data_IF_205982692344
#
_entry.id   IF_205982692344
#
_cell.length_a   1.000
_cell.length_b   1.000
_cell.length_c   1.000
_cell.angle_alpha   90.00
_cell.angle_beta   90.00
_cell.angle_gamma   90.00
#
_symmetry.space_group_name_H-M   'P 1'
#
loop_
_entity.id
_entity.type
_entity.pdbx_description
1 polymer ?
#
# COMPACT_ATOMS: atom_id res chain seq x y z
N UNK A 1 -15.06 77.40 -4.72
CA UNK A 1 -14.30 77.20 -3.75
C UNK A 1 -14.71 77.64 -2.68
N UNK A 2 -14.86 76.41 -1.54
CA UNK A 2 -15.65 76.66 -0.49
C UNK A 2 -16.79 77.29 -0.30
N UNK A 3 -17.86 76.79 1.35
CA UNK A 3 -18.08 75.70 1.84
C UNK A 3 -19.39 75.88 2.49
N UNK A 4 -19.78 74.72 3.41
CA UNK A 4 -20.92 74.44 4.29
C UNK A 4 -21.81 73.95 3.84
N UNK A 5 -21.66 72.70 5.01
CA UNK A 5 -22.85 71.58 5.33
C UNK A 5 -22.32 71.93 7.28
N UNK A 6 -23.86 71.90 8.10
CA UNK A 6 -24.17 70.88 8.38
C UNK A 6 -25.79 70.54 8.72
N UNK A 7 -26.41 69.50 8.60
CA UNK A 7 -27.50 68.73 9.29
C UNK A 7 -28.22 69.57 10.17
N UNK A 8 -28.98 68.82 11.24
CA UNK A 8 -30.14 67.73 10.94
C UNK A 8 -31.57 68.04 11.09
N UNK A 9 -32.27 66.69 10.85
CA UNK A 9 -33.84 66.26 11.36
C UNK A 9 -34.91 66.48 10.67
N UNK A 10 -35.86 65.25 10.69
CA UNK A 10 -35.54 63.66 11.43
C UNK A 10 -37.02 63.17 10.65
N UNK A 11 -36.86 62.01 11.09
CA UNK A 11 -37.72 60.67 10.52
C UNK A 11 -39.08 60.93 11.37
N UNK A 12 -40.25 60.61 10.85
CA UNK A 12 -40.74 59.29 10.77
C UNK A 12 -42.20 58.68 10.12
N UNK A 13 -41.56 57.86 9.85
CA UNK A 13 -43.08 56.45 9.71
C UNK A 13 -44.35 56.36 8.77
N UNK A 14 -44.38 55.51 7.89
CA UNK A 14 -45.42 54.87 8.09
C UNK A 14 -45.32 53.52 7.06
N UNK A 15 -46.18 52.55 7.96
CA UNK A 15 -45.75 51.19 7.80
C UNK A 15 -46.46 50.77 6.29
N UNK A 16 -46.88 49.49 6.46
CA UNK A 16 -46.27 48.51 5.08
C UNK A 16 -47.64 48.29 4.28
N UNK A 17 -47.52 48.56 2.90
CA UNK A 17 -48.63 48.35 2.05
C UNK A 17 -48.93 46.97 1.51
N UNK A 18 -49.70 46.22 2.20
CA UNK A 18 -50.24 44.90 1.97
C UNK A 18 -50.08 44.46 0.18
N UNK A 19 -49.70 44.32 -0.69
CA UNK A 19 -50.08 44.03 -1.84
C UNK A 19 -50.56 42.32 -2.23
N UNK A 20 -51.57 42.03 -2.23
CA UNK A 20 -52.27 40.75 -2.97
C UNK A 20 -51.66 40.47 -4.14
N UNK A 21 -51.28 39.23 -4.62
CA UNK A 21 -50.99 39.04 -5.72
C UNK A 21 -51.42 37.16 -5.98
N UNK A 22 -52.11 36.48 -6.25
CA UNK A 22 -52.46 35.44 -6.81
C UNK A 22 -51.49 35.05 -7.87
N UNK A 23 -50.67 34.22 -7.63
CA UNK A 23 -50.04 33.36 -8.62
C UNK A 23 -49.98 31.82 -8.77
N UNK A 24 -50.69 30.47 -8.78
CA UNK A 24 -50.41 29.73 -9.10
C UNK A 24 -49.56 29.34 -9.72
N UNK A 25 -49.00 28.31 -9.16
CA UNK A 25 -48.03 27.52 -9.90
C UNK A 25 -48.89 26.21 -10.43
N UNK A 26 -48.71 25.94 -12.01
CA UNK A 26 -49.39 24.77 -12.83
C UNK A 26 -48.85 23.73 -11.85
N UNK A 27 -49.55 22.40 -11.68
CA UNK A 27 -49.17 21.33 -11.71
C UNK A 27 -48.75 20.83 -12.69
N UNK A 28 -47.35 20.50 -12.90
CA UNK A 28 -46.74 19.68 -14.20
C UNK A 28 -47.35 18.28 -14.25
N UNK A 29 -47.77 17.25 -14.84
CA UNK A 29 -47.56 16.35 -14.87
C UNK A 29 -46.65 15.44 -14.80
N UNK A 30 -46.35 14.84 -13.55
CA UNK A 30 -45.06 13.73 -13.38
C UNK A 30 -45.67 12.78 -14.43
N UNK A 31 -45.33 12.84 -15.93
CA UNK A 31 -45.22 11.45 -16.75
C UNK A 31 -44.20 10.82 -15.52
N UNK A 32 -44.96 9.79 -14.59
CA UNK A 32 -44.16 8.52 -14.34
C UNK A 32 -44.05 7.31 -15.19
N UNK A 33 -42.34 7.74 -15.56
CA UNK A 33 -42.06 6.72 -16.30
C UNK A 33 -41.96 5.66 -15.08
N UNK A 34 -42.32 4.53 -14.76
CA UNK A 34 -42.35 3.69 -13.86
C UNK A 34 -41.35 2.47 -14.69
N UNK A 35 -40.01 3.09 -14.58
CA UNK A 35 -39.13 1.96 -14.58
C UNK A 35 -39.07 1.06 -13.23
N UNK A 36 -39.44 -0.14 -13.92
CA UNK A 36 -39.36 -1.17 -12.95
C UNK A 36 -37.78 -1.59 -13.12
N UNK A 37 -36.96 -0.21 -12.19
CA UNK A 37 -35.70 -0.91 -11.43
C UNK A 37 -35.49 -1.65 -10.50
N UNK A 38 -35.59 -2.78 -10.12
CA UNK A 38 -35.24 -3.89 -9.31
C UNK A 38 -34.75 -2.64 -8.01
N UNK A 39 -35.32 -2.80 -6.51
CA UNK A 39 -34.64 -1.79 -5.51
C UNK A 39 -33.50 -1.83 -5.62
N UNK A 40 -32.59 -2.88 -6.23
CA UNK A 40 -30.99 -2.98 -6.22
C UNK A 40 -30.15 -2.47 -7.27
N UNK A 41 -30.90 -1.98 -8.68
CA UNK A 41 -30.35 -1.21 -8.93
C UNK A 41 -30.90 0.47 -8.53
N UNK A 42 -31.56 0.84 -8.33
CA UNK A 42 -32.24 1.84 -7.79
C UNK A 42 -31.33 2.39 -6.46
N UNK A 43 -30.80 1.73 -5.56
CA UNK A 43 -29.98 1.71 -4.32
C UNK A 43 -28.62 2.08 -5.35
N UNK A 44 -27.50 1.26 -6.15
CA UNK A 44 -26.71 1.42 -6.93
C UNK A 44 -26.64 3.27 -7.37
N UNK A 45 -27.47 3.21 -8.33
CA UNK A 45 -27.25 4.47 -8.79
C UNK A 45 -27.45 5.98 -7.55
N UNK A 46 -27.99 5.62 -6.47
CA UNK A 46 -28.20 6.61 -5.50
C UNK A 46 -27.36 6.62 -5.02
N UNK A 47 -26.37 5.27 -4.67
CA UNK A 47 -24.93 5.33 -3.58
C UNK A 47 -23.97 6.21 -4.77
N UNK A 48 -23.94 5.66 -6.14
CA UNK A 48 -23.34 6.66 -7.01
C UNK A 48 -23.35 8.21 -7.07
N UNK A 49 -24.61 8.29 -7.23
CA UNK A 49 -24.90 9.86 -7.35
C UNK A 49 -24.78 10.38 -5.97
N UNK A 50 -25.04 9.96 -4.99
CA UNK A 50 -24.74 10.83 -3.24
C UNK A 50 -22.78 10.79 -3.41
N UNK A 51 -21.92 9.44 -4.21
CA UNK A 51 -20.56 9.34 -3.85
C UNK A 51 -20.11 10.76 -5.21
N UNK A 52 -20.82 10.60 -6.02
CA UNK A 52 -19.84 11.73 -6.99
C UNK A 52 -20.36 13.24 -7.00
N UNK A 53 -21.43 13.67 -6.50
CA UNK A 53 -22.05 15.06 -5.79
C UNK A 53 -21.52 15.39 -4.49
N UNK A 54 -21.68 14.78 -3.33
CA UNK A 54 -21.39 14.72 -1.99
C UNK A 54 -20.18 14.73 -1.78
N UNK A 55 -18.81 13.51 -2.10
CA UNK A 55 -18.00 12.80 -1.73
C UNK A 55 -17.98 12.00 -0.60
N UNK A 56 -19.71 11.71 -0.62
CA UNK A 56 -19.76 10.90 0.95
C UNK A 56 -20.61 9.97 1.07
N UNK A 57 -20.14 8.66 1.29
CA UNK A 57 -20.69 7.46 1.31
C UNK A 57 -20.18 6.80 2.25
N UNK A 58 -20.30 6.16 3.21
CA UNK A 58 -19.88 5.82 4.14
C UNK A 58 -20.77 4.11 4.02
N UNK A 59 -19.95 3.12 4.01
CA UNK A 59 -21.10 1.90 3.75
C UNK A 59 -21.63 1.82 2.38
N UNK A 60 -21.89 2.99 1.76
CA UNK A 60 -22.60 2.81 0.36
C UNK A 60 -21.97 0.83 -0.46
N UNK A 61 -23.08 0.63 -1.43
CA UNK A 61 -23.04 -0.68 -2.08
C UNK A 61 -22.86 0.22 -3.50
N UNK A 62 -21.20 -0.22 -3.85
CA UNK A 62 -20.61 0.67 -4.89
C UNK A 62 -19.88 -0.55 -5.55
N UNK A 63 -20.37 -2.12 -5.53
CA UNK A 63 -19.73 -3.39 -6.01
C UNK A 63 -19.81 -3.14 -7.47
N UNK A 64 -18.73 -3.55 -8.58
CA UNK A 64 -19.00 -3.25 -9.62
C UNK A 64 -18.69 -2.02 -10.34
N UNK A 65 -18.73 -1.16 -9.86
CA UNK A 65 -18.88 0.12 -9.97
C UNK A 65 -18.27 0.40 -10.87
N UNK A 66 -18.79 1.80 -12.14
CA UNK A 66 -17.19 2.03 -13.19
C UNK A 66 -17.43 3.43 -12.87
N UNK A 67 -15.91 3.65 -11.79
CA UNK A 67 -15.58 4.76 -11.42
C UNK A 67 -14.36 5.36 -11.94
N UNK A 68 -13.79 4.86 -13.56
CA UNK A 68 -12.81 5.11 -13.82
C UNK A 68 -12.66 6.50 -14.46
N UNK A 69 -11.39 7.65 -13.85
CA UNK A 69 -11.46 8.75 -13.80
C UNK A 69 -12.35 9.71 -12.91
N UNK A 70 -12.77 9.09 -11.57
CA UNK A 70 -13.43 9.33 -11.10
C UNK A 70 -12.97 10.89 -10.19
N UNK A 71 -13.16 11.89 -9.98
CA UNK A 71 -12.71 12.80 -9.23
C UNK A 71 -13.34 12.47 -7.65
N UNK A 72 -12.56 11.84 -6.46
CA UNK A 72 -12.97 11.31 -4.95
C UNK A 72 -11.75 12.06 -4.56
N UNK A 73 -10.89 13.44 -4.49
CA UNK A 73 -10.71 13.68 -3.20
C UNK A 73 -11.21 13.98 -2.07
N UNK A 74 -10.69 13.46 -1.34
CA UNK A 74 -11.38 13.74 -0.04
C UNK A 74 -12.30 12.95 0.53
N UNK A 75 -12.84 11.78 -0.49
CA UNK A 75 -13.79 11.10 -0.59
C UNK A 75 -14.07 10.43 1.06
N UNK A 76 -15.19 10.41 1.88
CA UNK A 76 -15.59 9.65 2.90
C UNK A 76 -16.10 8.49 2.07
N UNK A 77 -15.30 7.52 2.37
CA UNK A 77 -15.49 6.44 1.54
C UNK A 77 -15.28 4.90 2.92
N UNK A 78 -15.39 5.14 4.08
CA UNK A 78 -15.14 4.41 5.20
C UNK A 78 -16.56 3.23 5.33
N UNK A 79 -15.89 2.00 5.27
CA UNK A 79 -16.99 0.35 5.00
C UNK A 79 -17.64 0.52 3.76
N UNK A 80 -17.68 1.11 2.99
CA UNK A 80 -17.63 1.44 1.33
C UNK A 80 -17.68 -0.38 0.75
N UNK A 81 -18.73 -0.79 -0.32
CA UNK A 81 -18.79 -2.09 -0.64
C UNK A 81 -18.24 -1.90 -2.34
N UNK A 82 -16.82 -1.90 -2.45
CA UNK A 82 -16.14 -1.52 -3.41
C UNK A 82 -15.61 -2.94 -4.48
N UNK A 83 -16.20 -4.07 -4.11
CA UNK A 83 -15.63 -4.96 -4.68
C UNK A 83 -15.60 -5.51 -6.48
N UNK A 84 -14.49 -5.30 -6.78
CA UNK A 84 -14.93 -5.66 -8.24
C UNK A 84 -14.84 -4.06 -8.93
N UNK A 85 -14.87 -3.03 -8.11
CA UNK A 85 -15.06 -1.75 -8.62
C UNK A 85 -14.07 -1.44 -9.52
N UNK A 86 -14.35 -0.52 -10.98
CA UNK A 86 -13.18 0.29 -11.49
C UNK A 86 -13.28 1.81 -11.03
N UNK A 87 -11.89 1.82 -10.66
CA UNK A 87 -11.18 2.91 -9.99
C UNK A 87 -9.93 3.35 -10.53
N UNK A 88 -9.99 2.56 -12.21
CA UNK A 88 -8.69 3.07 -12.86
C UNK A 88 -8.68 4.83 -12.98
N UNK A 89 -7.43 4.84 -12.70
CA UNK A 89 -6.65 6.48 -12.79
C UNK A 89 -7.87 7.56 -12.19
N UNK A 90 -9.17 7.28 -11.22
CA UNK A 90 -9.22 7.78 -10.37
C UNK A 90 -8.29 8.55 -9.77
N UNK A 91 -9.38 9.91 -8.96
CA UNK A 91 -8.24 10.61 -7.78
C UNK A 91 -8.76 10.61 -6.62
N UNK A 92 -8.40 10.13 -5.82
CA UNK A 92 -8.66 9.56 -4.51
C UNK A 92 -7.49 9.93 -3.06
N UNK A 93 -7.30 11.57 -3.85
CA UNK A 93 -6.61 12.24 -2.97
C UNK A 93 -6.75 12.30 -1.58
N UNK A 94 -6.40 11.61 -0.54
CA UNK A 94 -6.79 12.29 0.84
C UNK A 94 -8.43 11.60 1.24
N UNK A 95 -8.83 10.49 0.70
CA UNK A 95 -9.99 9.94 0.81
C UNK A 95 -9.42 9.02 1.94
N UNK A 96 -10.70 8.83 2.66
CA UNK A 96 -10.88 7.61 3.57
C UNK A 96 -12.05 6.54 3.64
N UNK A 97 -11.05 5.67 3.47
CA UNK A 97 -11.33 4.11 2.98
C UNK A 97 -11.41 3.04 3.80
N UNK A 98 -11.42 3.81 5.40
CA UNK A 98 -11.10 2.91 6.73
C UNK A 98 -11.98 2.07 6.35
N UNK A 99 -11.76 0.84 6.32
CA UNK A 99 -12.92 -0.34 6.03
C UNK A 99 -13.24 -0.80 4.73
N UNK A 100 -12.94 -0.02 4.11
CA UNK A 100 -13.58 -0.56 2.99
C UNK A 100 -13.41 -1.59 1.81
N UNK A 101 -14.32 -2.23 1.41
CA UNK A 101 -14.13 -3.40 0.57
C UNK A 101 -13.63 -3.07 -0.44
N UNK A 102 -12.19 -3.36 -0.66
CA UNK A 102 -11.50 -3.36 -2.40
C UNK A 102 -11.63 -4.50 -3.03
N UNK A 103 -12.02 -5.98 -2.53
CA UNK A 103 -11.23 -7.18 -3.42
C UNK A 103 -11.97 -6.97 -4.85
N UNK A 104 -10.40 -7.59 -5.30
CA UNK A 104 -10.80 -7.47 -7.12
C UNK A 104 -10.95 -6.20 -7.31
N UNK A 105 -11.08 -5.06 -7.27
CA UNK A 105 -11.28 -3.71 -7.74
C UNK A 105 -9.96 -3.31 -8.49
N UNK A 106 -10.33 -2.54 -9.36
CA UNK A 106 -9.30 -2.05 -10.57
C UNK A 106 -9.16 -0.58 -10.14
N UNK A 107 -7.67 -0.44 -9.42
CA UNK A 107 -7.06 0.71 -9.35
C UNK A 107 -6.08 1.49 -10.48
N UNK A 108 -5.86 0.75 -11.58
CA UNK A 108 -4.92 1.10 -12.03
C UNK A 108 -4.63 2.36 -12.36
N UNK A 109 -3.30 2.82 -11.78
CA UNK A 109 -2.72 4.45 -12.28
C UNK A 109 -4.04 5.25 -11.69
N UNK A 110 -4.39 5.21 -10.26
CA UNK A 110 -5.45 5.82 -9.45
C UNK A 110 -4.46 6.58 -8.38
N UNK A 111 -4.41 7.85 -8.28
CA UNK A 111 -4.19 8.63 -7.20
C UNK A 111 -4.84 8.70 -5.63
N UNK A 112 -4.37 7.66 -4.99
CA UNK A 112 -4.49 7.14 -3.69
C UNK A 112 -3.39 7.94 -2.52
N UNK A 113 -2.84 9.24 -3.22
CA UNK A 113 -1.68 10.03 -2.18
C UNK A 113 -2.56 10.30 -0.72
N UNK A 114 -2.00 10.30 -0.02
CA UNK A 114 -2.53 10.62 1.68
C UNK A 114 -3.91 9.66 1.83
N UNK A 115 -4.51 9.08 1.38
CA UNK A 115 -5.66 8.27 1.72
C UNK A 115 -5.33 7.47 3.04
N UNK A 116 -6.30 7.10 3.50
CA UNK A 116 -6.60 5.99 4.77
C UNK A 116 -6.87 4.66 4.16
N UNK A 117 -6.44 3.92 4.08
CA UNK A 117 -6.66 2.39 4.05
C UNK A 117 -6.58 1.83 5.13
N UNK A 118 -6.16 1.87 6.10
CA UNK A 118 -6.67 0.90 7.44
C UNK A 118 -7.64 0.39 7.50
N UNK A 119 -7.05 -1.23 7.97
CA UNK A 119 -8.95 -2.27 7.58
C UNK A 119 -9.59 -2.50 6.10
N UNK A 120 -8.83 -1.53 4.84
CA UNK A 120 -9.39 -1.69 3.70
C UNK A 120 -9.17 -3.33 3.57
N UNK A 121 -9.99 -4.21 2.82
CA UNK A 121 -9.65 -5.21 2.37
C UNK A 121 -9.30 -5.14 0.59
N UNK A 122 -8.03 -5.10 0.23
CA UNK A 122 -7.62 -5.40 -0.86
C UNK A 122 -6.94 -6.47 -1.57
N UNK A 123 -7.67 -8.01 -1.59
CA UNK A 123 -7.23 -9.10 -1.81
C UNK A 123 -7.55 -8.99 -3.22
N UNK A 124 -6.32 -9.28 -4.03
CA UNK A 124 -6.57 -9.16 -5.71
C UNK A 124 -6.59 -8.05 -6.34
N UNK A 125 -6.82 -6.91 -5.89
CA UNK A 125 -6.88 -5.40 -5.97
C UNK A 125 -5.73 -5.42 -6.98
N UNK A 126 -5.64 -4.42 -8.38
CA UNK A 126 -5.10 -4.05 -8.75
C UNK A 126 -4.23 -2.46 -8.39
N UNK A 127 -3.60 -2.64 -7.57
CA UNK A 127 -3.18 -1.23 -7.84
C UNK A 127 -1.38 -0.50 -8.40
N UNK A 128 -1.29 -1.35 -9.48
CA UNK A 128 0.01 -1.19 -10.64
C UNK A 128 -0.25 0.34 -11.12
N UNK A 129 0.80 0.51 -11.43
CA UNK A 129 1.29 2.35 -11.29
C UNK A 129 0.36 3.10 -10.31
N UNK A 130 -0.58 3.09 -9.47
CA UNK A 130 -0.75 4.15 -8.73
C UNK A 130 -0.44 4.53 -7.78
N UNK A 131 -0.40 6.00 -7.47
CA UNK A 131 0.44 6.67 -6.34
C UNK A 131 -0.04 6.57 -4.98
N UNK A 132 0.50 6.16 -3.99
CA UNK A 132 0.59 5.84 -2.85
C UNK A 132 1.35 6.44 -1.49
N UNK A 133 1.76 7.60 -2.19
CA UNK A 133 2.42 8.74 -1.61
C UNK A 133 2.02 9.51 -0.05
N UNK A 134 2.45 8.94 0.68
CA UNK A 134 1.73 8.88 2.25
C UNK A 134 0.35 8.50 2.79
N UNK A 135 -0.22 7.52 1.72
CA UNK A 135 -0.86 6.43 1.91
C UNK A 135 -1.23 5.72 3.28
N UNK A 136 -2.13 5.66 4.23
CA UNK A 136 -1.92 4.76 5.26
C UNK A 136 -2.56 3.02 5.35
N UNK A 137 -1.54 2.50 5.20
CA UNK A 137 -2.11 1.42 5.53
C UNK A 137 -1.58 0.38 6.24
N UNK A 138 -2.24 -1.28 6.84
CA UNK A 138 -1.87 -1.45 7.65
C UNK A 138 -0.77 -2.53 7.16
N UNK A 139 0.07 -2.76 7.84
CA UNK A 139 1.06 -4.27 8.09
C UNK A 139 0.80 -5.70 7.07
N UNK A 140 1.18 -5.48 5.64
CA UNK A 140 1.39 -6.45 4.93
C UNK A 140 -0.27 -6.32 3.85
N UNK A 141 -1.45 -4.87 3.88
CA UNK A 141 -2.50 -4.77 3.10
C UNK A 141 -2.59 -5.53 2.17
N UNK A 142 -1.00 -5.16 1.66
CA UNK A 142 -1.26 -5.35 -0.24
C UNK A 142 -0.78 -6.72 -0.64
N UNK A 143 -0.39 -7.62 0.77
CA UNK A 143 -0.06 -8.93 0.60
C UNK A 143 -0.33 -9.30 -0.61
N UNK A 144 -1.57 -9.94 -1.18
CA UNK A 144 -2.47 -10.33 -2.16
C UNK A 144 -2.94 -9.42 -3.38
N UNK A 145 -2.28 -8.52 -2.99
CA UNK A 145 -2.15 -7.19 -4.45
C UNK A 145 -1.73 -7.05 -5.57
N UNK A 146 -1.60 -6.90 -6.67
CA UNK A 146 -1.04 -6.49 -7.33
C UNK A 146 -0.60 -4.83 -7.58
N UNK A 147 0.24 -4.57 -6.55
CA UNK A 147 0.69 -3.73 -6.65
C UNK A 147 1.90 -3.33 -7.08
N UNK A 148 2.73 -4.18 -7.50
CA UNK A 148 4.34 -3.80 -8.49
C UNK A 148 4.89 -2.59 -9.30
N UNK A 149 5.00 -1.58 -8.97
CA UNK A 149 4.84 -0.38 -9.78
C UNK A 149 4.01 0.66 -9.38
N UNK A 150 3.41 0.71 -8.17
CA UNK A 150 2.95 1.73 -7.79
C UNK A 150 3.91 2.53 -6.36
N UNK A 151 3.74 3.84 -6.97
CA UNK A 151 5.00 5.02 -6.16
C UNK A 151 4.32 5.17 -4.56
N UNK A 152 5.24 5.42 -4.02
CA UNK A 152 5.49 5.64 -2.99
C UNK A 152 4.85 4.87 -1.96
N UNK A 153 5.01 3.41 -2.13
CA UNK A 153 4.28 2.30 -0.98
C UNK A 153 4.81 2.48 -0.10
N UNK A 154 4.50 2.23 1.45
CA UNK A 154 4.43 2.50 2.29
C UNK A 154 5.60 1.36 2.90
N UNK A 155 6.56 1.53 4.15
CA UNK A 155 7.82 0.48 4.07
C UNK A 155 7.16 -0.62 5.25
N UNK A 156 5.91 -0.18 5.13
CA UNK A 156 5.42 -1.34 6.27
C UNK A 156 4.33 -2.05 5.62
N UNK A 157 3.79 -1.78 3.94
CA UNK A 157 2.55 -2.37 3.63
C UNK A 157 2.74 -3.83 2.78
N UNK A 158 4.12 -3.90 2.39
CA UNK A 158 4.73 -4.85 1.67
C UNK A 158 4.83 -6.27 2.50
N UNK A 159 4.49 -7.71 2.40
CA UNK A 159 4.03 -8.53 2.54
C UNK A 159 5.84 -9.17 3.20
N UNK A 160 6.23 -10.13 4.02
CA UNK A 160 7.32 -10.54 4.35
C UNK A 160 7.94 -10.96 3.16
N UNK A 161 7.29 -12.14 1.87
CA UNK A 161 7.30 -12.20 0.82
C UNK A 161 7.81 -11.44 -0.26
N UNK A 162 7.53 -10.13 -0.20
CA UNK A 162 8.15 -9.02 -1.10
C UNK A 162 8.66 -8.54 -0.75
N UNK A 163 9.14 -8.10 0.59
CA UNK A 163 10.24 -7.75 1.52
C UNK A 163 11.96 -8.18 1.32
N UNK A 164 11.47 -10.02 1.46
CA UNK A 164 12.36 -10.69 1.15
C UNK A 164 12.71 -11.02 -0.24
N UNK A 165 11.84 -11.16 -1.42
CA UNK A 165 12.19 -11.05 -2.62
C UNK A 165 12.83 -10.09 -3.16
N UNK A 166 12.39 -9.00 -2.87
CA UNK A 166 13.06 -7.96 -3.31
C UNK A 166 14.18 -7.49 -2.93
N UNK A 167 14.98 -8.14 -1.68
CA UNK A 167 16.15 -8.11 -1.09
C UNK A 167 16.96 -9.03 -2.28
N UNK A 168 16.34 -10.22 -2.53
CA UNK A 168 17.11 -11.02 -2.93
C UNK A 168 17.13 -10.14 -4.73
N UNK A 169 16.34 -9.53 -5.33
CA UNK A 169 16.79 -9.04 -6.55
C UNK A 169 17.57 -7.55 -6.78
N UNK A 170 17.42 -7.16 -5.64
CA UNK A 170 18.59 -5.98 -5.32
C UNK A 170 19.90 -6.67 -4.97
N UNK A 171 20.53 -7.77 -4.33
CA UNK A 171 22.05 -8.55 -3.42
C UNK A 171 21.94 -8.88 -5.56
N UNK A 172 21.66 -9.40 -6.06
CA UNK A 172 21.57 -10.20 -7.47
C UNK A 172 22.32 -9.25 -8.30
N UNK A 173 21.66 -7.80 -8.09
CA UNK A 173 21.86 -6.17 -8.89
C UNK A 173 23.24 -5.89 -8.53
N UNK A 174 23.81 -6.23 -7.03
CA UNK A 174 24.77 -5.84 -6.53
C UNK A 174 24.53 -4.67 -5.67
N UNK A 175 23.47 -4.27 -5.65
CA UNK A 175 23.02 -3.42 -4.77
C UNK A 175 22.98 -3.82 -2.95
N UNK A 176 24.34 -3.95 -2.43
CA UNK A 176 23.74 -4.88 -1.25
C UNK A 176 23.70 -3.89 -0.25
N UNK A 177 23.65 -2.95 -0.79
CA UNK A 177 22.92 -1.61 0.80
C UNK A 177 21.21 -1.75 1.23
N UNK A 178 20.82 -1.90 -0.55
CA UNK A 178 19.60 -1.80 -0.75
C UNK A 178 18.72 -3.18 -0.03
N UNK A 179 19.64 -4.51 -0.39
CA UNK A 179 19.19 -5.54 -0.40
C UNK A 179 19.19 -5.73 1.49
N UNK A 180 20.37 -5.15 2.05
CA UNK A 180 19.94 -5.32 3.22
C UNK A 180 19.09 -4.38 4.09
N UNK A 181 18.44 -3.03 3.63
CA UNK A 181 17.15 -3.03 4.18
C UNK A 181 16.22 -3.45 3.97
N UNK A 182 16.04 -3.93 2.45
CA UNK A 182 14.83 -4.86 2.61
C UNK A 182 15.00 -6.42 3.43
N UNK A 183 16.07 -7.07 3.28
CA UNK A 183 16.16 -8.12 4.22
C UNK A 183 15.69 -7.50 5.91
N UNK A 184 16.23 -6.65 6.21
CA UNK A 184 16.05 -6.10 7.81
C UNK A 184 14.52 -5.97 7.89
N UNK A 185 13.76 -5.17 6.83
CA UNK A 185 12.22 -5.31 6.95
C UNK A 185 11.91 -6.37 7.02
N UNK A 186 12.29 -7.77 6.51
CA UNK A 186 11.34 -8.45 6.12
C UNK A 186 11.80 -9.35 7.70
N UNK A 187 13.14 -9.58 8.20
CA UNK A 187 13.32 -9.66 9.66
C UNK A 187 11.88 -9.32 10.24
N UNK A 188 12.32 -8.01 10.61
CA UNK A 188 11.15 -7.30 11.13
C UNK A 188 9.59 -7.22 11.24
N UNK A 189 9.22 -8.41 10.04
CA UNK A 189 7.93 -9.03 10.15
C UNK A 189 7.94 -10.27 10.12
N UNK A 190 8.97 -11.19 10.11
CA UNK A 190 9.03 -12.83 10.65
C UNK A 190 10.34 -12.85 11.34
N UNK A 191 11.09 -12.82 12.27
CA UNK A 191 12.37 -13.05 12.94
C UNK A 191 12.33 -14.29 13.10
N UNK A 192 11.65 -15.13 13.04
CA UNK A 192 11.76 -16.61 12.80
C UNK A 192 12.76 -17.07 11.34
N UNK A 193 12.54 -16.03 10.50
CA UNK A 193 12.75 -16.75 8.92
C UNK A 193 14.02 -16.71 8.90
N UNK A 194 14.77 -18.09 9.47
CA UNK A 194 16.30 -17.61 8.98
C UNK A 194 16.67 -17.79 7.72
N UNK A 195 16.34 -17.74 6.56
CA UNK A 195 16.43 -17.45 5.56
C UNK A 195 17.24 -15.96 4.80
N UNK A 196 15.87 -15.06 5.93
CA UNK A 196 16.37 -13.65 5.52
C UNK A 196 17.42 -12.79 6.90
N UNK A 197 17.62 -13.98 7.71
CA UNK A 197 19.24 -13.66 8.45
C UNK A 197 20.14 -14.04 7.92
N UNK A 198 20.35 -15.25 6.98
CA UNK A 198 21.27 -15.68 6.13
C UNK A 198 21.40 -14.64 5.10
N UNK A 199 20.19 -14.01 4.10
CA UNK A 199 20.66 -13.29 2.82
C UNK A 199 21.14 -12.27 3.61
N UNK A 200 20.57 -11.54 4.91
CA UNK A 200 21.38 -10.17 5.07
C UNK A 200 22.78 -9.88 5.82
N UNK A 201 22.92 -11.31 6.17
CA UNK A 201 24.49 -11.57 6.48
C UNK A 201 25.19 -11.40 5.06
N UNK A 202 25.14 -12.13 4.17
CA UNK A 202 25.75 -12.56 3.17
C UNK A 202 25.61 -10.61 2.24
N UNK A 203 24.80 -9.98 2.19
CA UNK A 203 24.55 -8.81 1.70
C UNK A 203 25.27 -8.24 2.77
N UNK A 204 25.79 -7.83 3.87
CA UNK A 204 26.83 -7.27 5.20
C UNK A 204 28.15 -7.51 4.90
N UNK A 205 27.99 -8.93 4.19
CA UNK A 205 29.49 -9.68 4.47
C UNK A 205 29.95 -8.88 2.83
N UNK A 206 29.24 -8.43 1.61
CA UNK A 206 29.38 -8.26 0.64
C UNK A 206 30.14 -6.50 0.55
N UNK A 207 29.56 -6.19 1.55
CA UNK A 207 29.55 -4.29 2.89
C UNK A 207 30.92 -4.33 3.21
N UNK A 208 31.63 -6.07 3.56
CA UNK A 208 32.82 -5.53 4.32
C UNK A 208 32.81 -5.87 5.69
N UNK A 209 31.33 -5.79 6.17
CA UNK A 209 30.91 -5.81 7.81
C UNK A 209 31.13 -7.15 8.41
N UNK A 210 32.29 -7.88 8.13
CA UNK A 210 32.12 -9.36 8.64
C UNK A 210 31.63 -9.68 9.75
N UNK A 211 31.65 -8.75 10.94
CA UNK A 211 31.56 -9.00 12.30
C UNK A 211 29.76 -8.96 12.20
N UNK A 212 28.91 -8.16 11.38
CA UNK A 212 27.81 -8.10 11.40
C UNK A 212 27.32 -9.05 10.82
N UNK A 213 27.83 -9.64 9.77
CA UNK A 213 27.69 -10.59 8.71
C UNK A 213 27.62 -11.92 9.59
N UNK A 214 28.96 -12.33 10.48
CA UNK A 214 28.89 -13.42 11.39
C UNK A 214 27.57 -13.45 12.07
N UNK A 215 27.55 -12.17 13.21
CA UNK A 215 25.98 -12.26 13.69
C UNK A 215 24.86 -12.97 13.09
N UNK A 216 24.45 -12.13 11.95
CA UNK A 216 23.37 -12.95 11.40
C UNK A 216 23.62 -14.26 10.53
N UNK A 217 25.01 -14.88 10.31
CA UNK A 217 25.15 -16.45 10.11
C UNK A 217 25.10 -17.08 11.47
N UNK A 218 25.03 -16.66 12.45
CA UNK A 218 24.94 -17.48 13.62
C UNK A 218 23.61 -17.45 14.06
N UNK A 219 22.95 -16.61 14.47
CA UNK A 219 21.30 -16.15 14.22
C UNK A 219 20.93 -17.22 13.28
N UNK A 220 20.92 -16.85 11.92
CA UNK A 220 19.90 -18.38 10.97
C UNK A 220 20.91 -19.50 11.39
N UNK A 221 21.64 -19.78 11.71
CA UNK A 221 22.51 -21.05 12.21
C UNK A 221 21.45 -21.99 13.39
N UNK A 222 20.76 -21.16 14.34
CA UNK A 222 20.31 -21.28 15.80
C UNK A 222 18.78 -21.78 15.23
N UNK A 223 18.27 -20.62 14.30
CA UNK A 223 16.96 -21.36 13.59
C UNK A 223 16.81 -22.34 12.91
N UNK A 224 17.96 -22.69 11.62
CA UNK A 224 18.16 -24.02 11.62
C UNK A 224 17.85 -24.89 11.90
N UNK A 225 18.69 -24.88 12.93
CA UNK A 225 18.94 -26.21 14.18
C UNK A 225 17.71 -26.60 14.96
N UNK A 226 17.09 -25.52 14.70
CA UNK A 226 15.06 -25.18 15.72
C UNK A 226 14.38 -26.38 14.92
N UNK A 227 14.51 -26.28 13.82
CA UNK A 227 14.11 -26.24 12.34
C UNK A 227 14.71 -27.78 12.31
N UNK A 228 15.90 -28.33 12.61
CA UNK A 228 15.96 -29.60 12.20
C UNK A 228 17.21 -29.66 11.45
N UNK A 229 17.25 -28.96 10.69
CA UNK A 229 18.88 -28.80 9.83
C UNK A 229 20.13 -28.54 10.16
N UNK A 230 20.80 -29.44 10.97
CA UNK A 230 21.66 -29.65 12.03
C UNK A 230 23.17 -28.96 10.98
N UNK A 231 22.86 -29.92 9.73
CA UNK A 231 24.27 -29.71 9.43
C UNK A 231 24.45 -28.96 8.35
N UNK A 232 23.03 -27.90 8.01
CA UNK A 232 23.34 -26.31 7.91
C UNK A 232 23.52 -25.27 8.89
N UNK A 233 23.33 -25.55 9.82
CA UNK A 233 23.71 -25.08 11.53
C UNK A 233 25.17 -25.05 11.25
N UNK A 234 25.62 -25.48 11.38
CA UNK A 234 27.04 -26.55 12.32
C UNK A 234 27.78 -25.49 10.86
N UNK A 235 27.62 -25.56 9.47
CA UNK A 235 28.25 -24.91 8.38
C UNK A 235 28.35 -23.48 9.02
N UNK A 236 26.86 -22.82 8.97
CA UNK A 236 27.01 -21.57 9.38
C UNK A 236 27.57 -20.99 10.13
N UNK A 237 27.40 -21.87 11.57
CA UNK A 237 28.40 -21.49 12.72
C UNK A 237 29.84 -21.30 12.66
N UNK A 238 30.66 -22.35 11.43
CA UNK A 238 31.73 -22.48 10.91
C UNK A 238 32.28 -21.41 10.51
N UNK A 239 31.19 -20.84 9.41
CA UNK A 239 31.38 -19.41 8.70
C UNK A 239 31.14 -18.07 9.47
N UNK A 240 30.26 -18.36 10.51
CA UNK A 240 30.53 -16.93 11.06
C UNK A 240 32.06 -17.09 12.05
N UNK A 241 32.15 -18.19 12.35
CA UNK A 241 33.67 -18.22 13.19
C UNK A 241 34.62 -17.75 12.66
N UNK A 242 34.34 -18.46 11.50
CA UNK A 242 35.66 -17.51 10.68
C UNK A 242 35.79 -16.26 9.87
N UNK A 243 34.96 -15.89 9.96
CA UNK A 243 34.19 -14.03 9.61
C UNK A 243 34.71 -13.75 11.06
N UNK A 244 34.81 -13.75 12.26
CA UNK A 244 34.95 -13.16 13.27
C UNK A 244 36.56 -13.30 13.50
N UNK A 245 36.94 -14.32 13.29
CA UNK A 245 38.46 -14.83 13.29
C UNK A 245 39.58 -14.09 12.35
N UNK A 246 38.97 -13.81 11.58
CA UNK A 246 39.92 -13.39 10.50
C UNK A 246 38.98 -12.22 9.28
N UNK A 247 38.54 -11.09 10.15
CA UNK A 247 37.71 -10.03 9.57
C UNK A 247 38.50 -9.09 8.53
N UNK A 248 38.29 -9.00 7.12
CA UNK A 248 39.18 -8.49 5.75
C UNK A 248 39.58 -7.27 5.83
N UNK A 249 40.46 -6.92 5.73
CA UNK A 249 40.65 -5.43 4.89
C UNK A 249 40.22 -4.94 3.56
N UNK A 250 39.63 -4.08 3.42
CA UNK A 250 38.70 -3.57 2.52
C UNK A 250 38.93 -3.71 0.72
N UNK A 251 40.46 -4.63 0.88
CA UNK A 251 41.00 -4.78 -0.83
C UNK A 251 41.47 -5.89 -0.76
N UNK A 252 40.68 -6.56 -1.75
CA UNK A 252 41.21 -7.82 -2.27
C UNK A 252 39.97 -8.78 -2.57
N UNK A 253 39.53 -9.08 -3.56
CA UNK A 253 38.72 -10.03 -4.19
C UNK A 253 37.45 -10.93 -2.92
N UNK A 254 36.35 -10.11 -2.56
CA UNK A 254 35.37 -9.99 -2.00
C UNK A 254 35.19 -11.57 -1.01
N UNK A 255 33.71 -11.71 -0.61
CA UNK A 255 33.09 -12.85 -0.04
C UNK A 255 33.74 -13.96 -0.50
N UNK A 256 33.83 -14.26 -1.39
CA UNK A 256 34.21 -15.44 -2.51
C UNK A 256 34.97 -16.17 -1.55
N UNK A 257 35.95 -16.13 -1.07
CA UNK A 257 37.05 -17.22 -0.85
C UNK A 257 36.91 -17.80 0.64
N UNK A 258 36.21 -17.43 1.26
CA UNK A 258 35.31 -17.54 3.12
C UNK A 258 34.33 -18.51 2.92
N UNK A 259 33.42 -18.32 1.73
CA UNK A 259 32.18 -19.30 1.10
C UNK A 259 31.86 -20.35 -0.29
N UNK A 260 33.31 -20.32 -0.13
CA UNK A 260 33.20 -21.79 -1.46
C UNK A 260 33.29 -22.59 -0.71
N UNK A 261 32.95 -23.06 0.40
CA UNK A 261 32.31 -24.66 1.09
C UNK A 261 31.42 -24.56 1.23
N UNK A 262 30.12 -24.13 1.27
CA UNK A 262 28.43 -24.11 1.18
C UNK A 262 27.68 -23.23 1.05
N UNK A 263 27.24 -22.66 1.93
CA UNK A 263 26.34 -21.64 2.08
C UNK A 263 26.06 -20.57 0.90
N UNK A 264 27.04 -20.05 0.41
CA UNK A 264 26.84 -18.80 -0.67
C UNK A 264 26.59 -19.78 -1.96
N UNK A 265 27.21 -21.18 -1.99
CA UNK A 265 27.18 -21.74 -3.05
C UNK A 265 25.58 -22.32 -3.26
N UNK A 266 25.10 -22.66 -1.70
CA UNK A 266 23.66 -23.07 -1.45
C UNK A 266 22.99 -21.30 -2.15
N UNK A 267 23.01 -20.27 -1.57
CA UNK A 267 22.27 -18.90 -1.79
C UNK A 267 22.28 -18.59 -3.60
N UNK A 268 23.62 -18.31 -3.64
CA UNK A 268 23.24 -18.63 -4.94
C UNK A 268 22.67 -19.80 -6.27
N UNK A 269 22.57 -20.69 -6.23
CA UNK A 269 22.20 -21.95 -6.43
C UNK A 269 20.45 -22.29 -6.22
N UNK A 270 20.17 -21.65 -4.78
CA UNK A 270 18.94 -21.63 -4.04
C UNK A 270 17.94 -20.73 -4.55
N UNK A 271 18.41 -19.24 -4.86
CA UNK A 271 18.19 -17.64 -5.21
C UNK A 271 17.06 -17.72 -6.13
N UNK A 272 17.69 -18.36 -7.44
CA UNK A 272 16.67 -18.62 -8.67
C UNK A 272 15.43 -19.17 -8.34
N UNK A 273 15.59 -20.72 -7.45
CA UNK A 273 14.78 -21.78 -7.06
C UNK A 273 13.63 -21.43 -6.07
N UNK A 274 13.79 -20.75 -5.10
CA UNK A 274 13.55 -19.33 -4.00
C UNK A 274 12.20 -18.79 -4.70
N UNK A 275 13.01 -18.24 -5.96
CA UNK A 275 12.12 -17.22 -6.65
C UNK A 275 11.02 -17.61 -7.61
N UNK A 276 11.14 -19.32 -8.10
CA UNK A 276 10.36 -19.83 -8.67
C UNK A 276 9.27 -19.91 -7.82
N UNK A 277 9.76 -20.97 -6.45
CA UNK A 277 8.84 -21.94 -5.70
C UNK A 277 7.97 -20.46 -4.44
N UNK A 278 8.11 -19.14 -4.78
CA UNK A 278 7.05 -18.29 -4.10
C UNK A 278 6.36 -16.53 -5.19
N UNK A 279 6.06 -17.55 -6.19
CA UNK A 279 5.10 -16.86 -7.31
C UNK A 279 3.73 -16.93 -6.69
N UNK A 280 2.79 -15.90 -7.42
CA UNK A 280 1.72 -16.06 -6.45
C UNK A 280 0.34 -17.29 -6.37
N UNK A 281 0.77 -18.51 -6.66
CA UNK A 281 0.12 -19.94 -7.09
C UNK A 281 0.54 -20.66 -6.03
N UNK A 282 0.60 -20.40 -4.66
CA UNK A 282 0.09 -21.89 -3.47
C UNK A 282 -0.25 -21.11 -2.76
N UNK A 283 -1.40 -20.71 -2.02
CA UNK A 283 -2.13 -20.49 -1.36
C UNK A 283 -3.00 -19.27 -0.90
#
# INVERSE_FOLDING_TARGET
MAELVPSPHGDPALGPIKRSSNTTPMLRPLATLLLLATPIAAAELQDLQQLLEDKSCQGCELNDADLVHAELSGAQLQQAQLQGANLSRATLRGADLRNADLRQAVLLGADLSRADLRGAQLSGSDLRQSDLTGAKLDPGALSTSHWQGAQGVPAGANSYADLHNSGVEEALKGRHPEAEQRFSAAIGRRPQAAISWLARGISRGEQGRELEAAADLQQAGRLYRQGGNDDLADQLDKAAQQLRDNPKKPNGNGWGSAILGGAAGLFKQLAPYALKLMGPGLL
#
